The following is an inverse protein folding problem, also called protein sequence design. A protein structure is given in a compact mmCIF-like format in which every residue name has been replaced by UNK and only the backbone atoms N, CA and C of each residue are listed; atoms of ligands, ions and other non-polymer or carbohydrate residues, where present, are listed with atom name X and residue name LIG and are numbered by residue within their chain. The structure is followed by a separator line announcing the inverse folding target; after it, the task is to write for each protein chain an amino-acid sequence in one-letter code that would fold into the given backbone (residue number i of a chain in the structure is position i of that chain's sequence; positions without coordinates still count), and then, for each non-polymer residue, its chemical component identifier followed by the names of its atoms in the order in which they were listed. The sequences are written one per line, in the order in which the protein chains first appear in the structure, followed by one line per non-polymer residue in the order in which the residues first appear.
data_IF_418648610845
#
_entry.id   IF_418648610845
#
_cell.length_a   1.000
_cell.length_b   1.000
_cell.length_c   1.000
_cell.angle_alpha   90.00
_cell.angle_beta   90.00
_cell.angle_gamma   90.00
#
_symmetry.space_group_name_H-M   'P 1'
#
loop_
_entity.id
_entity.type
_entity.pdbx_description
1 polymer ?
#
# COMPACT_ATOMS: atom_id res chain seq x y z
N UNK A 1 -25.19 -22.66 -16.66
CA UNK A 1 -25.19 -21.23 -17.51
C UNK A 1 -24.49 -20.80 -16.44
N UNK A 2 -23.44 -20.39 -16.37
CA UNK A 2 -22.82 -19.22 -16.05
C UNK A 2 -23.73 -18.10 -16.18
N UNK A 3 -24.03 -16.99 -15.48
CA UNK A 3 -24.59 -15.63 -15.59
C UNK A 3 -23.48 -14.86 -15.81
N UNK A 4 -24.02 -14.71 -17.05
CA UNK A 4 -22.93 -12.91 -17.68
C UNK A 4 -22.35 -12.12 -16.45
N UNK A 5 -21.91 -11.29 -16.82
CA UNK A 5 -21.46 -10.39 -15.93
C UNK A 5 -22.57 -8.82 -16.55
N UNK A 6 -23.20 -9.14 -17.45
CA UNK A 6 -24.74 -8.03 -17.57
C UNK A 6 -25.81 -8.57 -16.76
N UNK A 7 -26.05 -9.99 -17.21
CA UNK A 7 -27.79 -10.62 -16.37
C UNK A 7 -27.45 -10.10 -14.80
N UNK A 8 -26.20 -10.15 -14.15
CA UNK A 8 -25.74 -9.66 -12.75
C UNK A 8 -26.40 -8.06 -12.21
N UNK A 9 -26.04 -7.65 -13.47
CA UNK A 9 -26.00 -6.16 -13.52
C UNK A 9 -27.53 -5.44 -13.79
N UNK A 10 -28.15 -6.36 -14.56
CA UNK A 10 -29.51 -6.36 -14.95
C UNK A 10 -30.08 -6.86 -13.67
N UNK A 11 -30.03 -7.70 -13.14
CA UNK A 11 -30.98 -8.59 -11.97
C UNK A 11 -31.17 -7.14 -10.82
N UNK A 12 -29.91 -6.35 -10.27
CA UNK A 12 -29.82 -5.40 -9.64
C UNK A 12 -30.43 -3.98 -9.89
N UNK A 13 -30.78 -3.61 -11.08
CA UNK A 13 -31.95 -2.85 -11.69
C UNK A 13 -33.30 -3.17 -11.81
N UNK A 14 -33.73 -4.16 -11.99
CA UNK A 14 -34.93 -4.87 -11.78
C UNK A 14 -35.58 -4.95 -10.49
N UNK A 15 -34.94 -4.78 -9.33
CA UNK A 15 -35.34 -5.41 -8.15
C UNK A 15 -35.64 -4.19 -7.25
N UNK A 16 -35.12 -2.72 -8.07
CA UNK A 16 -35.02 -1.48 -7.57
C UNK A 16 -36.71 -0.95 -8.28
N UNK A 17 -37.07 -1.67 -8.95
CA UNK A 17 -38.26 -0.40 -9.98
C UNK A 17 -39.88 -1.09 -9.25
N UNK A 18 -39.41 -2.14 -8.47
CA UNK A 18 -40.98 -3.08 -8.24
C UNK A 18 -41.55 -1.87 -6.47
N UNK A 19 -40.18 -1.53 -5.90
CA UNK A 19 -40.33 -0.33 -4.69
C UNK A 19 -40.95 0.93 -5.15
N UNK A 20 -41.36 1.42 -6.00
CA UNK A 20 -41.29 2.83 -6.29
C UNK A 20 -42.95 2.85 -6.75
N UNK A 21 -43.88 2.49 -5.83
CA UNK A 21 -45.20 2.86 -6.67
C UNK A 21 -46.35 3.01 -4.74
N UNK A 22 -46.79 3.96 -4.09
CA UNK A 22 -47.73 4.50 -3.55
C UNK A 22 -47.44 5.48 -2.88
N UNK A 23 -47.62 6.94 -2.58
CA UNK A 23 -47.72 8.05 -1.70
C UNK A 23 -48.31 8.78 -0.65
N UNK A 24 -48.05 9.48 0.11
CA UNK A 24 -49.23 10.50 0.43
C UNK A 24 -48.37 11.43 1.94
N UNK A 25 -48.61 12.24 1.49
CA UNK A 25 -47.91 13.36 2.61
C UNK A 25 -48.47 13.56 3.42
N UNK A 26 -47.65 13.67 4.62
CA UNK A 26 -47.86 14.22 6.23
C UNK A 26 -46.81 15.25 7.03
N UNK A 27 -47.25 15.99 7.87
CA UNK A 27 -46.52 16.73 8.93
C UNK A 27 -45.09 16.65 8.92
N UNK A 28 -44.33 17.67 8.92
CA UNK A 28 -43.23 18.37 10.00
C UNK A 28 -43.68 18.23 11.38
N UNK A 29 -42.83 17.85 12.21
CA UNK A 29 -42.20 18.21 14.01
C UNK A 29 -40.70 17.96 13.75
N UNK A 30 -40.05 18.62 14.68
CA UNK A 30 -38.54 19.28 14.39
C UNK A 30 -37.93 17.97 15.26
N UNK A 31 -36.40 17.78 14.68
CA UNK A 31 -35.34 17.40 15.24
C UNK A 31 -34.21 17.65 14.54
N UNK A 32 -33.53 18.53 14.67
CA UNK A 32 -32.26 19.19 13.89
C UNK A 32 -31.29 18.36 13.95
N UNK A 33 -30.89 17.55 13.71
CA UNK A 33 -29.87 16.20 13.15
C UNK A 33 -30.14 16.00 11.81
N UNK A 34 -29.31 17.00 10.95
CA UNK A 34 -28.95 16.54 9.06
C UNK A 34 -28.77 15.02 9.59
N UNK A 35 -29.39 14.09 9.50
CA UNK A 35 -28.72 12.73 8.66
C UNK A 35 -28.34 13.32 7.43
N UNK A 36 -27.12 13.32 6.77
CA UNK A 36 -26.72 13.09 5.51
C UNK A 36 -27.53 11.58 5.28
N UNK A 37 -28.14 11.47 4.24
CA UNK A 37 -28.85 9.87 3.78
C UNK A 37 -27.53 9.50 3.57
N UNK A 38 -27.34 8.07 4.19
CA UNK A 38 -26.36 7.04 4.31
C UNK A 38 -27.15 6.08 2.91
N UNK A 39 -26.75 6.43 1.58
CA UNK A 39 -26.92 6.07 0.62
C UNK A 39 -27.33 4.70 1.22
N UNK A 40 -28.44 3.59 1.10
CA UNK A 40 -28.27 2.69 1.35
C UNK A 40 -27.84 1.91 0.04
N UNK A 41 -26.41 1.40 0.68
CA UNK A 41 -25.79 0.56 -0.40
C UNK A 41 -26.43 -0.80 0.06
N UNK A 42 -27.28 -1.35 -1.20
CA UNK A 42 -27.83 -2.38 -1.20
C UNK A 42 -26.90 -3.53 -1.27
N UNK A 43 -25.93 -3.96 -1.66
CA UNK A 43 -24.99 -4.91 -1.86
C UNK A 43 -23.46 -4.66 -1.11
N UNK A 44 -22.88 -5.37 -0.56
CA UNK A 44 -21.58 -5.54 -0.18
C UNK A 44 -21.07 -7.08 -1.14
N UNK A 45 -19.74 -6.34 -1.31
CA UNK A 45 -18.70 -7.11 -2.35
C UNK A 45 -17.51 -6.77 -1.46
N UNK A 46 -17.71 -8.71 -0.96
CA UNK A 46 -16.24 -8.70 -0.11
C UNK A 46 -15.20 -9.55 -1.12
N UNK A 47 -14.05 -8.61 -0.91
CA UNK A 47 -12.99 -9.21 -1.85
C UNK A 47 -12.06 -9.71 -1.12
N UNK A 48 -11.41 -10.76 -1.29
CA UNK A 48 -10.76 -11.50 -0.65
C UNK A 48 -9.11 -12.00 -1.25
N UNK A 49 -8.41 -11.75 -0.88
CA UNK A 49 -7.10 -11.01 -1.74
C UNK A 49 -5.96 -11.98 -0.91
N UNK A 50 -5.16 -13.24 -1.55
CA UNK A 50 -4.02 -14.32 -1.31
C UNK A 50 -2.97 -14.01 -1.92
N UNK A 51 -1.83 -14.13 -0.66
CA UNK A 51 -0.52 -13.95 -1.45
C UNK A 51 0.11 -12.94 -0.38
N UNK A 52 1.14 -12.41 -0.61
CA UNK A 52 1.98 -11.35 0.05
C UNK A 52 2.16 -9.93 -0.06
N UNK A 53 2.94 -9.26 -0.05
CA UNK A 53 2.79 -7.63 0.38
C UNK A 53 2.63 -7.43 -1.16
N UNK A 54 3.21 -8.00 -2.54
CA UNK A 54 3.28 -7.62 -3.85
C UNK A 54 1.35 -8.05 -4.04
N UNK A 55 0.70 -8.81 -3.94
CA UNK A 55 -0.58 -8.95 -4.02
C UNK A 55 -1.59 -7.30 -3.09
N UNK A 56 -1.45 -7.24 -2.35
CA UNK A 56 -2.15 -5.75 -1.45
C UNK A 56 -1.46 -4.42 -2.32
N UNK A 57 -0.15 -4.15 -2.76
CA UNK A 57 -0.04 -3.79 -4.10
C UNK A 57 -0.47 -3.15 -5.26
N UNK A 58 -0.77 -4.66 -5.44
CA UNK A 58 -1.84 -4.54 -6.82
C UNK A 58 -2.93 -4.37 -6.36
N UNK A 59 -3.40 -4.26 -5.59
CA UNK A 59 -4.90 -4.25 -4.74
C UNK A 59 -4.98 -2.89 -4.84
N UNK A 60 -3.87 -1.82 -4.05
CA UNK A 60 -4.00 -0.70 -3.85
C UNK A 60 -4.03 -0.18 -5.46
N UNK A 61 -3.07 -0.57 -6.46
CA UNK A 61 -3.46 0.35 -7.62
C UNK A 61 -4.82 -0.02 -8.21
N UNK A 62 -5.23 -0.97 -7.91
CA UNK A 62 -6.17 -1.47 -8.49
C UNK A 62 -7.92 -0.78 -8.05
N UNK A 63 -7.46 -0.37 -6.90
CA UNK A 63 -8.17 0.34 -5.96
C UNK A 63 -8.82 1.74 -6.22
N UNK A 64 -6.63 2.20 -6.42
CA UNK A 64 -6.95 3.90 -6.97
C UNK A 64 -7.47 3.62 -8.02
N UNK A 65 -7.55 3.08 -9.21
CA UNK A 65 -7.85 3.18 -10.30
C UNK A 65 -9.41 3.17 -10.75
N UNK A 66 -9.73 2.32 -9.77
CA UNK A 66 -11.48 1.96 -9.49
C UNK A 66 -12.00 3.59 -8.92
N UNK A 67 -11.28 4.39 -7.62
CA UNK A 67 -11.41 5.45 -7.35
C UNK A 67 -11.03 6.70 -8.49
N UNK A 68 -10.31 6.84 -9.30
CA UNK A 68 -10.07 7.63 -10.31
C UNK A 68 -11.02 7.26 -11.58
N UNK A 69 -11.31 6.20 -11.67
CA UNK A 69 -13.05 6.47 -12.44
C UNK A 69 -13.87 6.81 -11.81
N UNK A 70 -14.58 6.24 -11.00
CA UNK A 70 -15.94 6.67 -10.16
C UNK A 70 -15.63 7.96 -9.68
N UNK A 71 -14.96 8.55 -9.41
CA UNK A 71 -14.70 10.30 -9.34
C UNK A 71 -14.91 11.47 -10.21
N UNK A 72 -14.83 10.61 -11.80
CA UNK A 72 -15.54 11.03 -13.04
C UNK A 72 -16.82 10.73 -13.37
N UNK A 73 -17.16 9.49 -13.01
CA UNK A 73 -18.56 8.96 -13.38
C UNK A 73 -18.72 7.87 -11.61
N UNK A 74 -19.77 8.39 -11.18
CA UNK A 74 -19.92 7.66 -9.79
C UNK A 74 -20.76 6.57 -10.33
N UNK A 75 -20.89 5.38 -10.30
CA UNK A 75 -21.47 4.12 -10.35
C UNK A 75 -21.24 3.21 -9.66
N UNK A 76 -20.39 2.64 -9.12
CA UNK A 76 -20.32 1.46 -8.45
C UNK A 76 -20.05 1.62 -7.00
N UNK A 77 -19.98 2.98 -6.51
CA UNK A 77 -19.50 3.02 -5.41
C UNK A 77 -21.02 3.33 -4.37
N UNK A 78 -21.84 3.79 -5.34
CA UNK A 78 -22.95 4.29 -4.63
C UNK A 78 -23.71 3.05 -4.33
N UNK A 79 -23.51 2.18 -5.27
CA UNK A 79 -24.58 1.24 -5.11
C UNK A 79 -24.33 -0.29 -3.85
N UNK A 80 -22.62 -0.38 -4.28
CA UNK A 80 -21.77 -1.61 -3.98
C UNK A 80 -20.70 -0.82 -2.66
N UNK A 81 -20.98 -1.47 -1.54
CA UNK A 81 -20.36 -1.25 -0.16
C UNK A 81 -19.04 -2.53 -0.25
N UNK A 82 -17.55 -2.22 -1.05
CA UNK A 82 -16.41 -2.67 -0.79
C UNK A 82 -16.41 -2.91 0.83
N UNK A 83 -15.47 -4.26 0.95
CA UNK A 83 -14.95 -4.78 2.15
C UNK A 83 -14.11 -5.68 1.31
N UNK A 84 -12.49 -5.56 1.95
CA UNK A 84 -11.04 -6.37 1.46
C UNK A 84 -10.76 -6.81 2.82
N UNK A 85 -10.73 -7.59 2.38
CA UNK A 85 -10.13 -8.71 3.35
C UNK A 85 -8.41 -9.58 2.97
N UNK A 86 -7.49 -10.04 3.41
CA UNK A 86 -6.46 -10.38 3.27
C UNK A 86 -5.38 -11.59 4.28
N UNK A 87 -5.66 -12.37 3.23
CA UNK A 87 -4.95 -13.83 3.83
C UNK A 87 -3.16 -14.01 3.32
N UNK A 88 -2.37 -13.89 4.39
CA UNK A 88 -0.96 -14.14 3.38
C UNK A 88 -0.36 -15.03 3.51
N UNK A 89 0.14 -15.45 2.26
CA UNK A 89 0.54 -16.49 1.77
C UNK A 89 1.58 -16.43 1.22
N UNK A 90 2.92 -16.85 1.24
CA UNK A 90 4.39 -16.70 0.78
C UNK A 90 5.00 -18.43 0.27
N UNK A 91 5.56 -18.63 -0.54
CA UNK A 91 6.39 -19.51 -0.94
C UNK A 91 7.42 -19.97 -0.59
N UNK A 92 7.94 -18.97 0.77
CA UNK A 92 8.80 -19.10 1.05
C UNK A 92 8.51 -19.99 2.41
N UNK A 93 9.35 -21.05 2.82
CA UNK A 93 9.16 -21.52 4.05
C UNK A 93 9.75 -21.21 5.59
N UNK A 94 8.67 -20.63 6.26
CA UNK A 94 9.02 -20.02 7.42
C UNK A 94 9.45 -21.13 8.15
N UNK A 95 11.08 -20.86 8.87
CA UNK A 95 11.50 -21.63 9.40
C UNK A 95 11.34 -21.22 10.72
N UNK A 96 10.13 -21.39 11.35
CA UNK A 96 9.69 -21.34 13.22
C UNK A 96 10.99 -22.12 13.65
N UNK A 97 11.82 -21.62 13.67
CA UNK A 97 13.25 -21.84 15.49
C UNK A 97 12.98 -20.83 16.12
N UNK A 98 12.78 -21.23 17.54
CA UNK A 98 12.67 -20.16 18.17
C UNK A 98 14.22 -19.79 18.88
N UNK A 99 14.98 -19.36 17.98
CA UNK A 99 16.26 -19.20 18.60
C UNK A 99 16.74 -17.93 17.67
N UNK A 100 16.78 -16.65 18.92
CA UNK A 100 17.71 -15.60 19.36
C UNK A 100 18.95 -15.69 18.23
N UNK A 101 19.12 -15.84 17.00
CA UNK A 101 20.80 -15.71 16.73
C UNK A 101 20.40 -14.78 15.09
N UNK A 102 20.98 -13.34 14.82
CA UNK A 102 21.49 -13.05 14.14
C UNK A 102 20.72 -12.67 12.34
N UNK A 103 19.97 -11.60 12.41
CA UNK A 103 19.30 -11.30 11.53
C UNK A 103 20.68 -11.07 10.74
N UNK A 104 20.39 -12.46 9.48
CA UNK A 104 21.04 -12.09 8.18
C UNK A 104 20.18 -10.74 7.59
N UNK A 105 21.42 -9.75 7.17
CA UNK A 105 20.59 -8.63 6.28
C UNK A 105 19.96 -9.08 5.13
N UNK A 106 19.51 -10.22 4.43
CA UNK A 106 19.39 -10.32 3.16
C UNK A 106 17.37 -11.28 2.93
N UNK A 107 17.17 -11.23 4.42
CA UNK A 107 15.56 -12.06 4.18
C UNK A 107 14.74 -10.75 4.33
N UNK A 108 14.01 -10.21 3.39
CA UNK A 108 12.90 -9.09 3.06
C UNK A 108 11.96 -9.91 3.19
N UNK A 109 11.30 -9.13 4.04
CA UNK A 109 10.01 -9.62 4.89
C UNK A 109 8.94 -9.28 3.99
N UNK A 110 8.78 -9.99 2.87
CA UNK A 110 7.57 -10.28 2.11
C UNK A 110 6.22 -10.07 2.83
N UNK A 111 6.00 -10.13 3.93
CA UNK A 111 4.84 -9.90 4.88
C UNK A 111 4.42 -9.51 5.60
N UNK A 112 5.20 -7.89 5.29
CA UNK A 112 5.47 -7.19 6.47
C UNK A 112 4.34 -6.57 6.92
N UNK A 113 3.09 -5.75 5.85
CA UNK A 113 1.84 -6.01 6.43
C UNK A 113 0.76 -6.49 7.08
N UNK A 114 1.19 -8.09 6.72
CA UNK A 114 0.82 -9.38 7.53
C UNK A 114 0.59 -8.85 8.87
N UNK A 115 2.21 -9.33 8.73
CA UNK A 115 2.79 -8.73 10.53
C UNK A 115 2.92 -7.76 11.15
N UNK A 116 2.28 -6.23 10.25
CA UNK A 116 1.39 -5.39 11.15
C UNK A 116 0.08 -5.77 11.85
N UNK A 117 -0.78 -6.17 10.57
CA UNK A 117 -1.90 -6.49 10.66
C UNK A 117 -2.07 -7.71 12.48
N UNK A 118 -1.24 -8.46 12.28
CA UNK A 118 -1.03 -9.25 13.43
C UNK A 118 -0.81 -8.69 15.03
N UNK A 119 0.23 -7.73 14.79
CA UNK A 119 0.50 -6.74 15.73
C UNK A 119 -0.74 -6.84 16.64
N UNK A 120 -1.64 -5.74 15.75
CA UNK A 120 -2.74 -4.67 16.52
C UNK A 120 -3.57 -5.94 16.01
N UNK A 121 -4.11 -7.01 15.99
CA UNK A 121 -5.19 -7.70 15.73
C UNK A 121 -4.72 -9.16 16.40
N UNK A 122 -4.50 -9.71 17.65
CA UNK A 122 -4.25 -10.86 18.10
C UNK A 122 -5.00 -12.09 17.37
N UNK A 123 -6.39 -11.58 16.89
CA UNK A 123 -7.11 -12.98 16.43
C UNK A 123 -6.78 -12.91 15.00
N UNK A 124 -6.29 -11.96 14.03
CA UNK A 124 -5.80 -12.20 13.15
C UNK A 124 -4.54 -12.73 12.71
N UNK A 125 -3.59 -12.54 13.60
CA UNK A 125 -2.10 -13.59 14.15
C UNK A 125 -2.52 -14.87 14.14
N UNK A 126 -3.19 -15.27 15.36
CA UNK A 126 -3.10 -16.44 15.14
C UNK A 126 -4.40 -17.20 14.67
N UNK A 127 -5.37 -16.49 13.40
CA UNK A 127 -5.98 -17.57 12.64
C UNK A 127 -6.16 -17.29 10.97
N UNK A 128 -5.46 -16.18 10.83
CA UNK A 128 -5.14 -15.61 9.74
C UNK A 128 -3.78 -15.36 9.36
N UNK A 129 -2.43 -15.21 9.90
CA UNK A 129 -1.34 -15.10 9.66
C UNK A 129 -0.15 -16.39 9.82
N UNK A 130 -1.28 -17.06 10.91
CA UNK A 130 -0.52 -18.62 10.87
C UNK A 130 -1.09 -19.91 9.59
N UNK A 131 -2.09 -19.34 8.66
CA UNK A 131 -2.62 -19.91 7.46
C UNK A 131 -1.81 -19.39 6.42
N UNK A 132 -0.37 -18.36 6.69
CA UNK A 132 0.27 -18.60 5.19
C UNK A 132 1.22 -19.25 4.86
N UNK A 133 2.07 -20.66 6.19
CA UNK A 133 2.68 -21.43 5.79
C UNK A 133 2.38 -22.25 5.31
N UNK A 134 0.91 -22.61 5.87
CA UNK A 134 -0.24 -24.36 5.75
C UNK A 134 -0.67 -24.36 4.70
N UNK A 135 -1.32 -22.75 3.78
CA UNK A 135 -1.77 -23.15 2.46
C UNK A 135 -0.70 -23.75 1.56
N UNK A 136 0.14 -23.41 1.31
CA UNK A 136 1.32 -23.75 0.30
C UNK A 136 1.27 -25.36 0.60
N UNK A 137 1.47 -25.52 2.08
CA UNK A 137 1.77 -27.27 2.65
C UNK A 137 0.66 -28.13 2.22
N UNK A 138 -0.59 -27.62 2.71
CA UNK A 138 -1.68 -28.16 1.92
C UNK A 138 -1.79 -28.33 0.38
N UNK A 139 -1.42 -27.13 -0.20
CA UNK A 139 -1.44 -27.46 -1.75
C UNK A 139 -0.50 -28.51 -2.39
N UNK A 140 0.53 -28.78 -1.77
CA UNK A 140 1.77 -29.42 -2.02
C UNK A 140 1.20 -31.15 -1.78
N UNK A 141 0.51 -31.41 -0.20
CA UNK A 141 0.13 -32.68 -0.04
C UNK A 141 -0.93 -33.13 -0.85
N UNK A 142 -1.88 -32.36 -1.32
CA UNK A 142 -3.05 -32.90 -2.56
C UNK A 142 -2.59 -32.82 -3.70
N UNK A 143 -1.23 -32.22 -4.06
CA UNK A 143 -0.62 -32.96 -5.47
C UNK A 143 -0.43 -34.05 -5.77
N UNK A 144 0.47 -34.74 -4.73
CA UNK A 144 1.07 -36.00 -4.33
C UNK A 144 0.01 -36.90 -3.94
N UNK A 145 -0.99 -37.00 -3.69
CA UNK A 145 -2.21 -38.03 -3.78
C UNK A 145 -3.46 -38.25 -4.66
N UNK A 146 -3.03 -39.75 -5.31
CA UNK A 146 -3.90 -39.60 -6.40
C UNK A 146 -5.15 -40.27 -5.83
N UNK A 147 -6.08 -39.67 -4.42
CA UNK A 147 -7.39 -39.75 -4.15
C UNK A 147 -7.83 -38.60 -4.52
N UNK A 148 -9.11 -38.33 -4.80
CA UNK A 148 -9.89 -36.80 -4.79
C UNK A 148 -10.24 -36.71 -3.86
N UNK A 149 -9.46 -36.08 -2.98
CA UNK A 149 -9.10 -35.36 -1.25
C UNK A 149 -10.36 -34.22 -1.52
N UNK A 150 -11.29 -34.21 -1.06
CA UNK A 150 -12.40 -33.46 -0.31
C UNK A 150 -11.37 -31.95 -0.01
N UNK A 151 -12.18 -31.01 -0.50
CA UNK A 151 -10.96 -29.66 -0.80
C UNK A 151 -10.69 -29.45 0.82
N UNK A 152 -10.02 -29.16 1.03
CA UNK A 152 -9.83 -28.71 2.89
C UNK A 152 -11.19 -27.88 3.22
N UNK A 153 -11.89 -28.41 3.77
CA UNK A 153 -13.27 -27.89 4.93
C UNK A 153 -12.54 -27.00 5.71
N UNK A 154 -11.38 -27.03 6.46
CA UNK A 154 -11.22 -26.33 7.11
C UNK A 154 -10.28 -24.93 6.71
N UNK A 155 -9.95 -24.87 5.50
CA UNK A 155 -9.36 -23.77 5.13
C UNK A 155 -10.97 -22.85 4.23
N UNK A 156 -11.86 -23.57 3.95
CA UNK A 156 -13.41 -22.83 3.93
C UNK A 156 -14.04 -22.05 4.99
N UNK A 157 -13.88 -22.50 6.09
CA UNK A 157 -14.34 -22.49 7.06
C UNK A 157 -13.93 -21.45 7.75
N UNK A 158 -12.80 -21.44 8.11
CA UNK A 158 -12.09 -20.11 8.66
C UNK A 158 -11.74 -18.87 7.65
N UNK A 159 -11.87 -18.99 6.41
CA UNK A 159 -11.78 -18.03 5.57
C UNK A 159 -13.07 -17.49 5.48
N UNK A 160 -14.42 -18.30 5.28
CA UNK A 160 -15.28 -18.11 5.78
C UNK A 160 -15.99 -17.09 6.76
N UNK A 161 -15.43 -17.85 7.62
CA UNK A 161 -15.59 -16.96 9.28
C UNK A 161 -15.25 -15.88 9.23
N UNK A 162 -13.41 -15.67 8.89
CA UNK A 162 -12.73 -14.02 8.64
C UNK A 162 -13.88 -13.49 8.07
N UNK A 163 -14.16 -13.52 6.84
CA UNK A 163 -15.00 -12.77 5.70
C UNK A 163 -16.23 -12.47 6.20
N UNK A 164 -16.61 -13.32 7.09
CA UNK A 164 -18.49 -12.83 7.69
C UNK A 164 -18.33 -12.17 9.41
N UNK A 165 -16.89 -11.98 9.78
CA UNK A 165 -16.70 -11.67 11.25
C UNK A 165 -16.12 -10.60 11.54
N UNK A 166 -15.12 -10.53 10.36
CA UNK A 166 -14.02 -9.53 10.51
C UNK A 166 -14.80 -7.86 9.73
N UNK A 167 -15.27 -7.16 10.40
CA UNK A 167 -16.12 -5.82 10.33
C UNK A 167 -14.99 -4.67 10.44
N UNK A 168 -14.11 -4.86 11.73
CA UNK A 168 -13.15 -3.74 12.05
C UNK A 168 -11.82 -3.24 10.98
N UNK A 169 -11.94 -2.57 9.97
CA UNK A 169 -10.96 -1.85 8.54
C UNK A 169 -9.60 -1.19 9.49
N UNK A 170 -8.69 -2.12 9.63
CA UNK A 170 -7.44 -1.09 9.57
C UNK A 170 -7.12 -0.44 7.88
N UNK A 171 -6.54 0.38 8.48
CA UNK A 171 -6.45 1.84 7.02
C UNK A 171 -4.56 1.38 6.87
N UNK A 172 -4.39 1.00 5.67
CA UNK A 172 -3.00 1.51 5.34
C UNK A 172 -2.94 2.71 4.36
N UNK A 173 -2.00 3.33 4.39
CA UNK A 173 -1.65 4.80 3.88
C UNK A 173 -0.92 4.25 2.13
N UNK A 174 -2.16 4.42 1.41
CA UNK A 174 -1.48 4.30 -0.04
C UNK A 174 -0.75 5.71 -0.32
N UNK A 175 0.42 5.44 -1.03
CA UNK A 175 1.56 6.69 -1.44
C UNK A 175 1.90 6.81 -3.05
N UNK A 176 1.31 7.89 -3.88
CA UNK A 176 1.74 8.19 -5.19
C UNK A 176 2.95 8.06 -5.45
N UNK A 177 2.94 7.50 -6.41
CA UNK A 177 4.48 7.59 -7.13
C UNK A 177 4.12 8.28 -8.32
N UNK A 178 5.17 9.11 -8.38
CA UNK A 178 5.48 10.12 -10.12
C UNK A 178 7.10 9.83 -10.57
N UNK A 179 7.29 9.27 -11.27
CA UNK A 179 8.60 8.81 -11.91
C UNK A 179 8.48 9.50 -13.08
N UNK A 180 10.09 10.02 -12.90
CA UNK A 180 9.95 10.56 -14.35
C UNK A 180 11.65 9.92 -14.97
N UNK A 181 12.05 10.16 -16.83
CA UNK A 181 12.46 9.25 -17.03
C UNK A 181 13.94 10.59 -17.89
N UNK A 182 14.77 9.43 -18.06
CA UNK A 182 16.48 10.37 -18.64
C UNK A 182 16.04 10.67 -20.33
N UNK A 183 14.79 9.56 -20.52
CA UNK A 183 14.31 10.16 -22.29
C UNK A 183 13.42 10.86 -22.35
N UNK A 184 13.64 12.09 -23.34
CA UNK A 184 12.85 13.38 -22.88
C UNK A 184 11.43 12.99 -23.86
N UNK A 185 11.62 12.04 -24.92
CA UNK A 185 10.43 11.50 -25.48
C UNK A 185 9.39 10.63 -24.78
N UNK A 186 9.61 10.35 -23.44
CA UNK A 186 9.08 9.22 -22.59
C UNK A 186 8.18 9.70 -21.94
N UNK A 187 6.79 9.97 -21.47
CA UNK A 187 6.30 10.69 -20.56
C UNK A 187 6.28 10.25 -19.36
N UNK A 188 6.16 10.84 -18.17
CA UNK A 188 6.02 10.81 -17.24
C UNK A 188 5.31 9.95 -16.62
N UNK A 189 5.32 9.01 -15.53
CA UNK A 189 4.73 7.51 -15.49
C UNK A 189 3.86 7.86 -13.83
N UNK A 190 2.73 7.86 -13.35
CA UNK A 190 2.36 7.70 -12.23
C UNK A 190 1.98 6.96 -11.57
N UNK A 191 2.21 6.15 -10.25
CA UNK A 191 1.37 4.63 -10.00
C UNK A 191 1.44 4.90 -8.57
N UNK A 192 1.08 4.22 -7.82
CA UNK A 192 1.16 3.77 -6.03
C UNK A 192 1.62 2.93 -5.64
N UNK A 193 2.03 3.15 -4.07
CA UNK A 193 2.81 1.68 -3.64
C UNK A 193 2.13 2.14 -1.79
N UNK A 194 2.36 0.82 -1.01
CA UNK A 194 1.60 0.79 0.21
C UNK A 194 2.23 0.17 1.19
N UNK A 195 3.21 -0.52 0.41
CA UNK A 195 4.21 -1.35 1.59
C UNK A 195 5.75 -0.99 1.51
N UNK A 196 6.72 -0.55 0.14
CA UNK A 196 7.92 -0.39 0.11
C UNK A 196 8.31 0.09 -1.62
N UNK A 197 9.17 1.00 -0.97
CA UNK A 197 9.49 1.32 -2.37
C UNK A 197 11.20 1.55 -2.35
N UNK A 198 11.81 0.94 -3.35
CA UNK A 198 13.36 0.94 -3.33
C UNK A 198 14.36 1.28 -4.53
N UNK A 199 14.43 2.43 -4.32
CA UNK A 199 15.60 2.90 -5.67
C UNK A 199 17.22 1.90 -5.57
N UNK A 200 17.10 1.57 -6.71
CA UNK A 200 18.80 1.18 -6.60
C UNK A 200 19.73 1.26 -7.92
N UNK A 201 20.38 1.20 -7.78
CA UNK A 201 21.85 1.59 -9.04
C UNK A 201 22.20 0.07 -9.36
N UNK A 202 21.56 -0.02 -10.61
CA UNK A 202 22.05 -1.53 -11.23
C UNK A 202 23.73 -1.89 -11.46
N UNK A 203 24.50 -0.87 -11.84
CA UNK A 203 25.73 -0.32 -11.34
C UNK A 203 26.49 -0.80 -10.37
N UNK A 204 26.18 -0.41 -9.48
CA UNK A 204 26.23 -1.05 -7.97
C UNK A 204 26.12 -1.84 -7.41
N UNK A 205 24.86 -2.35 -7.58
CA UNK A 205 24.33 -4.10 -6.87
C UNK A 205 25.16 -5.00 -7.70
N UNK A 206 25.67 -4.88 -8.97
CA UNK A 206 26.66 -5.95 -9.29
C UNK A 206 28.41 -5.88 -8.62
N UNK A 207 28.58 -4.65 -8.38
CA UNK A 207 29.94 -4.19 -7.41
C UNK A 207 29.63 -5.01 -5.83
N UNK A 208 28.44 -4.70 -5.31
CA UNK A 208 28.19 -5.24 -3.82
C UNK A 208 28.43 -6.68 -3.91
N UNK A 209 27.65 -7.20 -4.78
CA UNK A 209 27.85 -8.84 -4.97
C UNK A 209 29.15 -9.35 -4.88
N UNK A 210 29.69 -8.64 -5.73
CA UNK A 210 31.32 -9.45 -6.41
C UNK A 210 32.28 -8.57 -5.19
N UNK A 211 31.71 -7.83 -4.18
CA UNK A 211 32.33 -7.11 -3.52
C UNK A 211 32.41 -8.43 -2.04
N UNK A 212 31.14 -9.01 -1.88
CA UNK A 212 30.63 -9.78 -0.49
C UNK A 212 32.00 -11.36 -0.64
N UNK A 213 32.17 -11.71 -2.06
CA UNK A 213 33.22 -12.52 -1.97
C UNK A 213 35.09 -12.20 -2.50
N UNK A 214 35.20 -11.22 -2.16
CA UNK A 214 36.97 -10.69 -1.99
C UNK A 214 37.61 -10.26 -0.83
N UNK A 215 38.62 -10.59 -0.69
CA UNK A 215 39.78 -10.03 0.42
C UNK A 215 39.24 -8.78 1.10
N UNK A 216 39.18 -8.88 2.23
CA UNK A 216 39.19 -7.20 3.13
C UNK A 216 40.53 -6.34 2.71
N UNK A 217 41.50 -6.24 2.25
CA UNK A 217 42.43 -5.44 2.26
C UNK A 217 42.08 -4.13 0.39
N UNK A 218 41.06 -5.26 -0.52
CA UNK A 218 40.69 -4.59 -1.48
C UNK A 218 39.06 -3.81 -1.45
N UNK A 219 38.55 -4.30 0.01
CA UNK A 219 37.11 -3.51 0.45
C UNK A 219 37.69 -2.20 0.79
N UNK A 220 38.62 -1.34 0.97
CA UNK A 220 38.84 -0.20 1.52
C UNK A 220 38.64 0.58 0.71
N UNK A 221 39.69 0.54 -0.37
CA UNK A 221 39.97 1.71 -1.77
C UNK A 221 38.66 1.46 -2.32
N UNK A 222 37.87 0.78 -2.63
CA UNK A 222 36.47 0.33 -3.61
C UNK A 222 35.45 1.42 -3.28
N UNK A 223 35.61 0.90 -1.79
CA UNK A 223 34.08 1.31 -0.92
C UNK A 223 34.06 3.11 -1.11
N UNK A 224 35.05 3.81 -1.37
CA UNK A 224 35.25 5.21 -1.20
C UNK A 224 35.11 5.76 -2.53
N UNK A 225 35.14 5.19 -3.66
CA UNK A 225 34.44 5.85 -4.88
C UNK A 225 32.90 5.20 -5.18
N UNK A 226 32.61 4.32 -4.28
CA UNK A 226 31.32 3.37 -5.08
C UNK A 226 29.81 3.94 -4.79
N UNK A 227 28.98 4.19 -5.59
CA UNK A 227 27.76 4.82 -5.42
C UNK A 227 27.02 6.24 -6.00
N UNK A 228 26.28 6.54 -6.65
CA UNK A 228 25.63 8.06 -7.41
C UNK A 228 25.49 9.09 -6.04
N UNK A 229 25.95 10.29 -6.39
CA UNK A 229 25.30 11.63 -5.96
C UNK A 229 23.46 11.55 -6.00
N UNK A 230 22.91 11.66 -5.66
CA UNK A 230 21.51 11.96 -5.59
C UNK A 230 21.48 13.13 -4.45
N UNK A 231 20.33 13.90 -4.94
CA UNK A 231 19.79 15.02 -4.25
C UNK A 231 18.48 14.15 -3.47
N UNK A 232 17.92 14.40 -2.44
CA UNK A 232 16.98 14.29 -1.43
C UNK A 232 16.73 15.11 -0.56
N UNK A 233 15.31 15.82 -1.47
CA UNK A 233 14.38 16.46 -1.13
C UNK A 233 13.29 15.81 -0.30
N UNK A 234 12.63 16.71 1.04
CA UNK A 234 12.02 15.78 1.73
C UNK A 234 11.02 16.92 2.50
N UNK A 235 9.80 16.57 2.87
CA UNK A 235 9.05 17.54 4.10
C UNK A 235 9.25 17.01 5.71
N UNK A 236 9.50 17.27 6.44
CA UNK A 236 9.53 17.11 7.87
C UNK A 236 8.22 17.77 8.47
N UNK A 237 7.57 17.13 8.73
CA UNK A 237 6.14 17.87 9.87
C UNK A 237 6.64 17.76 11.47
N UNK A 238 7.01 18.88 12.36
CA UNK A 238 7.30 18.91 13.38
C UNK A 238 6.47 19.05 14.15
N UNK A 239 6.42 18.62 15.40
CA UNK A 239 4.62 17.90 16.35
C UNK A 239 4.21 19.47 16.71
N UNK A 240 4.71 20.51 16.39
CA UNK A 240 3.66 21.69 16.00
C UNK A 240 3.05 21.95 14.54
N UNK A 241 2.81 20.40 14.02
CA UNK A 241 2.77 20.84 12.33
C UNK A 241 3.38 22.23 11.49
N UNK A 242 4.13 22.06 11.87
CA UNK A 242 4.98 23.20 11.09
C UNK A 242 5.99 22.29 9.94
N UNK A 243 4.88 22.37 8.62
CA UNK A 243 5.62 21.63 7.56
C UNK A 243 7.29 22.43 7.01
N UNK A 244 8.28 21.92 7.34
CA UNK A 244 9.79 22.45 6.83
C UNK A 244 10.32 21.76 5.75
N UNK A 245 10.52 21.91 4.50
CA UNK A 245 11.35 21.71 3.33
C UNK A 245 12.57 21.55 4.00
N UNK A 246 13.61 19.96 3.63
CA UNK A 246 14.60 20.35 4.04
C UNK A 246 15.03 19.39 2.59
N UNK A 247 16.27 19.59 2.18
CA UNK A 247 17.51 19.46 0.96
C UNK A 247 18.67 18.41 1.66
N UNK A 248 18.57 17.34 1.26
CA UNK A 248 20.23 16.52 1.35
C UNK A 248 20.79 16.28 0.44
N UNK A 249 21.69 16.18 -0.25
CA UNK A 249 22.80 15.42 -1.30
C UNK A 249 23.63 14.62 -0.54
N UNK A 250 23.49 13.33 -0.93
CA UNK A 250 24.53 12.40 -0.46
C UNK A 250 25.21 11.57 -1.55
N UNK A 251 26.10 10.72 -1.20
CA UNK A 251 26.24 9.89 -2.45
C UNK A 251 25.59 8.40 -1.74
N UNK A 252 25.31 7.86 -2.54
CA UNK A 252 24.82 6.43 -2.25
C UNK A 252 24.39 5.25 -3.20
N UNK A 253 24.13 4.04 -2.59
CA UNK A 253 24.32 2.65 -3.75
C UNK A 253 22.63 2.28 -4.05
N UNK A 254 21.77 2.76 -3.06
CA UNK A 254 20.48 2.41 -2.75
C UNK A 254 19.39 3.47 -1.87
N UNK A 255 18.40 3.71 -2.18
CA UNK A 255 17.31 3.97 -1.25
C UNK A 255 16.36 3.11 -0.73
N UNK A 256 15.84 2.88 0.12
CA UNK A 256 14.94 2.02 0.89
C UNK A 256 13.94 2.93 1.67
N UNK A 257 12.73 2.90 0.86
CA UNK A 257 11.58 3.66 1.35
C UNK A 257 10.80 2.54 2.08
N UNK A 258 9.87 2.92 3.48
CA UNK A 258 9.16 1.61 3.62
C UNK A 258 7.78 2.42 4.15
N UNK A 259 6.72 2.33 3.87
CA UNK A 259 5.34 2.75 4.54
C UNK A 259 4.55 1.96 5.41
N UNK A 260 5.24 0.72 5.56
CA UNK A 260 4.88 0.06 6.90
C UNK A 260 5.43 0.53 7.58
N UNK A 261 4.69 0.77 9.19
CA UNK A 261 5.31 1.00 10.80
C UNK A 261 6.35 -0.07 11.63
N UNK A 262 7.16 0.52 11.73
CA UNK A 262 8.18 -0.20 12.29
C UNK A 262 7.54 -0.79 14.03
N UNK A 263 6.84 -0.26 14.31
CA UNK A 263 6.42 -0.07 15.91
C UNK A 263 4.69 0.20 15.76
N UNK A 264 3.90 -0.10 16.90
CA UNK A 264 2.46 0.03 17.07
C UNK A 264 2.37 1.51 17.13
N UNK A 265 3.36 2.03 17.85
CA UNK A 265 3.55 3.64 18.20
C UNK A 265 3.54 4.81 17.00
N UNK A 266 3.90 4.04 16.03
CA UNK A 266 4.34 4.95 14.36
C UNK A 266 3.10 5.53 14.10
N UNK A 267 2.29 6.38 13.81
CA UNK A 267 1.70 6.74 12.92
C UNK A 267 1.47 6.28 11.43
N UNK A 268 0.34 5.93 10.65
CA UNK A 268 0.72 5.73 9.06
C UNK A 268 0.89 6.86 8.37
N UNK A 269 1.41 8.36 8.42
CA UNK A 269 1.03 9.53 7.68
C UNK A 269 2.79 9.52 7.75
N UNK A 270 3.65 8.52 8.04
CA UNK A 270 4.87 8.49 7.87
C UNK A 270 5.66 7.80 7.12
N UNK A 271 6.70 7.91 5.74
CA UNK A 271 7.83 7.04 5.29
C UNK A 271 9.01 7.07 6.19
N UNK A 272 9.35 5.43 6.31
CA UNK A 272 10.60 5.76 6.37
C UNK A 272 11.34 5.54 5.32
N UNK A 273 13.03 6.78 5.63
CA UNK A 273 13.80 6.53 4.46
C UNK A 273 14.45 6.04 5.32
N UNK A 274 15.85 5.01 4.46
CA UNK A 274 17.38 4.73 5.04
C UNK A 274 17.91 4.51 3.50
N UNK A 275 19.12 5.26 3.21
CA UNK A 275 20.24 5.34 2.16
C UNK A 275 21.04 3.95 2.82
N UNK A 276 21.66 3.69 1.70
CA UNK A 276 22.82 2.42 1.41
C UNK A 276 24.39 3.68 1.47
N UNK A 277 24.54 4.39 2.52
CA UNK A 277 25.83 5.05 2.17
C UNK A 277 27.06 4.33 2.45
N UNK A 278 27.93 4.37 2.11
CA UNK A 278 29.56 3.45 2.05
C UNK A 278 30.07 4.21 2.94
N UNK A 279 30.29 5.50 3.34
CA UNK A 279 30.99 5.99 4.71
C UNK A 279 29.52 7.16 5.07
N UNK A 280 28.81 6.01 6.55
CA UNK A 280 27.57 6.80 7.15
C UNK A 280 28.72 7.56 8.08
N UNK A 281 29.11 8.79 8.29
CA UNK A 281 28.69 9.72 9.23
C UNK A 281 28.80 9.04 10.69
N UNK A 282 30.09 8.90 11.15
CA UNK A 282 29.88 7.84 12.32
C UNK A 282 28.50 7.43 13.18
N UNK A 283 28.18 6.38 12.61
CA UNK A 283 27.33 5.13 13.15
C UNK A 283 25.86 4.92 12.85
N UNK A 284 25.41 5.95 11.79
CA UNK A 284 23.97 5.54 11.80
C UNK A 284 23.84 6.21 10.34
N UNK A 285 23.43 5.03 9.19
CA UNK A 285 22.78 5.52 8.33
C UNK A 285 21.49 6.29 8.47
N UNK A 286 21.50 7.28 7.22
CA UNK A 286 20.33 8.68 7.50
C UNK A 286 19.06 7.64 7.25
N UNK A 287 18.79 7.62 8.78
CA UNK A 287 17.14 7.37 8.65
C UNK A 287 16.42 8.46 8.28
N UNK A 288 15.99 8.63 7.51
CA UNK A 288 14.70 9.93 7.82
C UNK A 288 13.12 9.69 7.58
N UNK A 289 12.36 10.10 8.33
CA UNK A 289 10.73 10.59 8.56
C UNK A 289 9.87 11.19 8.02
N UNK A 290 9.73 10.93 6.86
CA UNK A 290 9.06 12.36 5.95
C UNK A 290 7.53 11.54 5.44
N UNK A 291 6.32 12.90 5.26
CA UNK A 291 5.80 12.08 4.55
C UNK A 291 5.70 12.35 3.08
N UNK A 292 6.54 13.24 2.69
CA UNK A 292 7.07 13.72 1.08
C UNK A 292 7.93 13.53 0.45
N UNK A 293 8.68 12.88 -0.10
CA UNK A 293 9.98 13.08 -0.55
C UNK A 293 10.33 12.91 -2.18
N UNK A 294 11.49 13.66 -2.62
CA UNK A 294 11.88 13.58 -3.84
C UNK A 294 13.19 13.22 -4.11
N UNK A 295 13.02 12.16 -5.12
CA UNK A 295 15.15 11.63 -5.28
C UNK A 295 15.06 12.17 -6.62
N UNK A 296 16.10 12.66 -7.08
CA UNK A 296 17.13 12.76 -8.09
C UNK A 296 17.89 12.57 -8.55
N UNK A 297 18.69 11.79 -9.17
CA UNK A 297 20.19 12.09 -9.60
C UNK A 297 20.50 13.17 -10.02
N UNK A 298 21.92 13.72 -9.15
CA UNK A 298 22.78 14.59 -10.37
C UNK A 298 23.94 14.53 -11.22
N UNK A 299 23.87 13.34 -11.30
CA UNK A 299 25.38 12.97 -12.16
C UNK A 299 23.89 12.93 -13.23
N UNK A 300 24.94 12.56 -14.73
CA UNK A 300 24.15 11.75 -15.70
C UNK A 300 23.86 10.43 -16.06
N UNK A 301 23.24 9.77 -14.64
CA UNK A 301 22.72 8.25 -14.52
C UNK A 301 21.25 8.13 -14.51
N UNK A 302 21.15 6.95 -14.48
CA UNK A 302 19.59 6.64 -14.03
C UNK A 302 19.49 5.71 -12.94
N UNK A 303 18.66 5.75 -12.48
CA UNK A 303 18.16 4.21 -11.15
C UNK A 303 17.52 3.65 -12.05
N UNK A 304 17.00 2.23 -11.00
CA UNK A 304 15.76 1.85 -11.15
C UNK A 304 15.11 1.53 -9.87
N UNK A 305 13.58 2.17 -10.25
CA UNK A 305 12.38 1.93 -9.00
C UNK A 305 11.72 0.77 -8.91
N UNK A 306 11.67 -0.29 -7.96
CA UNK A 306 10.60 -1.22 -7.61
C UNK A 306 9.90 -0.94 -6.44
N UNK A 307 8.46 -1.19 -6.88
CA UNK A 307 7.34 -0.78 -6.12
C UNK A 307 6.85 -1.89 -5.49
N UNK A 308 6.53 -2.13 -4.05
CA UNK A 308 5.53 -3.50 -3.46
C UNK A 308 6.56 -4.63 -3.27
N UNK A 309 7.54 -4.86 -3.67
CA UNK A 309 8.87 -6.12 -3.82
C UNK A 309 8.16 -6.67 -4.48
N UNK A 310 7.15 -6.22 -6.37
CA UNK A 310 6.44 -6.71 -7.30
C UNK A 310 7.43 -6.78 -8.47
N UNK A 311 8.10 -7.62 -8.86
CA UNK A 311 8.74 -7.91 -9.82
C UNK A 311 8.35 -7.07 -11.19
N UNK A 312 6.98 -7.09 -11.52
CA UNK A 312 6.33 -6.79 -12.37
C UNK A 312 6.29 -5.05 -12.65
N UNK A 313 7.00 -4.32 -11.45
CA UNK A 313 6.59 -3.18 -10.90
C UNK A 313 7.82 -2.59 -10.74
N UNK A 314 8.52 -2.98 -11.92
CA UNK A 314 10.12 -2.16 -11.99
C UNK A 314 10.54 -1.37 -12.84
N UNK A 315 10.52 -0.27 -12.89
CA UNK A 315 10.64 0.99 -13.52
C UNK A 315 12.39 1.20 -13.79
N UNK A 316 12.85 0.98 -15.41
CA UNK A 316 14.07 1.15 -14.99
C UNK A 316 14.22 2.95 -16.41
N UNK A 317 15.71 3.14 -16.39
CA UNK A 317 16.06 4.67 -16.48
C UNK A 317 15.02 5.54 -16.25
N UNK A 318 15.02 5.30 -15.38
CA UNK A 318 14.60 6.97 -13.69
C UNK A 318 15.10 7.50 -13.28
N UNK A 319 15.46 9.01 -13.82
CA UNK A 319 16.21 10.42 -13.55
C UNK A 319 15.67 10.82 -12.18
N UNK A 320 14.10 10.55 -12.02
CA UNK A 320 13.52 11.43 -10.46
C UNK A 320 12.69 10.67 -9.99
N UNK A 321 12.33 10.62 -8.97
CA UNK A 321 11.08 10.22 -8.14
C UNK A 321 10.50 10.84 -6.94
N UNK A 322 8.82 10.79 -7.41
CA UNK A 322 8.54 11.96 -6.81
C UNK A 322 7.32 11.13 -5.94
N UNK A 323 7.48 11.06 -4.42
CA UNK A 323 6.20 10.39 -3.16
C UNK A 323 5.60 11.32 -2.41
N UNK A 324 4.68 10.81 -2.40
CA UNK A 324 3.43 11.59 -1.34
C UNK A 324 2.42 10.95 -1.31
N UNK A 325 1.76 11.57 0.18
CA UNK A 325 0.46 10.60 0.41
C UNK A 325 -0.35 10.74 -0.87
N UNK A 326 -1.22 9.20 -1.19
CA UNK A 326 -2.04 9.83 -2.16
C UNK A 326 -3.67 10.12 -1.81
N UNK A 327 -3.61 11.05 -2.61
CA UNK A 327 -4.88 11.73 -2.13
C UNK A 327 -6.14 11.04 -2.94
N UNK A 328 -7.35 11.14 -2.70
CA UNK A 328 -8.55 10.71 -3.10
C UNK A 328 -8.79 11.36 -4.22
N UNK A 329 -9.15 10.56 -4.83
CA UNK A 329 -9.52 11.50 -6.32
C UNK A 329 -10.91 12.33 -6.76
N UNK A 330 -11.34 11.63 -5.70
CA UNK A 330 -12.80 11.83 -5.49
C UNK A 330 -12.89 13.86 -5.01
N UNK A 331 -11.67 13.55 -3.93
CA UNK A 331 -11.47 15.00 -3.18
C UNK A 331 -10.47 15.78 -4.36
N UNK A 332 -9.80 15.80 -5.58
CA UNK A 332 -9.05 16.44 -6.13
C UNK A 332 -10.24 17.17 -7.02
N UNK A 333 -11.15 16.27 -7.73
CA UNK A 333 -12.47 17.02 -8.62
C UNK A 333 -13.26 17.91 -7.98
N UNK A 334 -13.65 17.91 -6.96
CA UNK A 334 -14.04 18.54 -6.03
C UNK A 334 -13.23 19.90 -5.79
N UNK A 335 -12.29 20.16 -5.47
CA UNK A 335 -11.38 21.01 -5.22
C UNK A 335 -10.75 21.94 -6.80
N UNK A 336 -10.90 21.15 -7.43
CA UNK A 336 -10.67 21.97 -9.15
C UNK A 336 -12.10 22.85 -9.51
N UNK A 337 -13.30 21.62 -9.51
CA UNK A 337 -14.23 22.19 -9.44
C UNK A 337 -14.83 23.59 -8.79
N UNK A 338 -14.27 23.53 -7.31
CA UNK A 338 -14.23 24.61 -6.95
C UNK A 338 -13.50 25.85 -6.33
N UNK A 339 -12.40 25.51 -7.19
CA UNK A 339 -11.33 26.61 -7.28
C UNK A 339 -11.55 27.54 -8.64
N UNK A 340 -12.39 27.14 -10.12
CA UNK A 340 -13.00 27.49 -10.69
C UNK A 340 -14.20 28.90 -10.54
N UNK A 341 -14.66 28.66 -9.47
CA UNK A 341 -16.07 29.52 -8.83
C UNK A 341 -15.50 30.23 -7.53
N UNK A 342 -14.50 29.83 -6.56
CA UNK A 342 -13.76 30.65 -5.62
C UNK A 342 -12.46 30.58 -5.34
N UNK A 343 -12.03 32.08 -4.77
CA UNK A 343 -10.54 32.27 -4.24
C UNK A 343 -10.35 32.69 -2.70
N UNK A 344 -11.03 31.80 -2.11
CA UNK A 344 -11.01 31.39 -0.67
C UNK A 344 -10.28 30.24 -0.33
N UNK A 345 -9.49 30.24 0.26
CA UNK A 345 -8.89 29.59 1.40
C UNK A 345 -9.69 28.56 1.57
N UNK A 346 -9.13 26.74 2.35
CA UNK A 346 -10.05 26.12 2.55
C UNK A 346 -10.42 26.29 3.92
N UNK A 347 -12.15 27.07 3.80
CA UNK A 347 -13.13 27.51 4.87
C UNK A 347 -14.38 26.44 5.05
N UNK A 348 -14.07 25.54 5.48
CA UNK A 348 -15.47 24.61 5.59
C UNK A 348 -15.12 23.32 6.18
N UNK A 349 -16.57 22.50 6.39
CA UNK A 349 -16.22 20.98 6.25
C UNK A 349 -15.14 19.88 5.51
N UNK A 350 -14.69 20.67 4.35
CA UNK A 350 -12.96 20.34 3.51
C UNK A 350 -11.83 19.92 4.66
N UNK A 351 -12.06 20.47 5.69
CA UNK A 351 -11.27 20.10 6.96
C UNK A 351 -10.81 18.80 7.41
N UNK A 352 -12.42 18.14 7.12
CA UNK A 352 -12.88 17.25 7.92
C UNK A 352 -12.94 15.94 7.33
N UNK A 353 -12.85 16.01 5.84
CA UNK A 353 -12.76 15.20 5.10
C UNK A 353 -11.18 14.50 4.61
N UNK A 354 -11.02 13.34 4.96
CA UNK A 354 -9.77 12.61 4.81
C UNK A 354 -9.24 13.10 3.30
N UNK A 355 -7.78 13.74 3.24
CA UNK A 355 -7.44 14.19 2.07
C UNK A 355 -6.95 13.13 1.68
N UNK A 356 -6.40 12.10 2.00
CA UNK A 356 -5.47 10.90 1.47
C UNK A 356 -6.79 9.95 1.39
N UNK A 357 -6.43 8.80 -0.25
CA UNK A 357 -7.06 8.01 -0.12
C UNK A 357 -6.48 6.38 0.68
N UNK A 358 -6.71 5.82 1.46
CA UNK A 358 -6.57 5.05 2.57
C UNK A 358 -6.41 3.42 1.86
N UNK A 359 -6.49 1.88 1.77
CA UNK A 359 -6.63 0.87 1.57
C UNK A 359 -7.22 0.23 2.90
N UNK A 360 -8.23 0.43 3.28
CA UNK A 360 -8.84 -0.77 4.12
C UNK A 360 -8.72 -2.26 4.06
N UNK A 361 -7.94 -2.62 5.41
CA UNK A 361 -8.13 -4.12 5.40
C UNK A 361 -8.96 -4.76 6.63
N UNK A 362 -10.03 -5.40 6.23
CA UNK A 362 -10.66 -5.74 7.28
C UNK A 362 -10.33 -7.25 8.32
N UNK A 363 -9.93 -7.10 9.70
CA UNK A 363 -9.39 -7.53 10.64
C UNK A 363 -10.95 -7.73 11.55
N UNK A 364 -10.69 -8.52 12.72
CA UNK A 364 -12.17 -8.63 14.07
C UNK A 364 -11.95 -7.97 14.66
N UNK A 365 -11.09 -7.12 15.67
CA UNK A 365 -10.87 -6.17 16.17
C UNK A 365 -10.51 -4.83 15.95
N UNK A 366 -9.62 -5.01 14.78
CA UNK A 366 -9.08 -3.69 13.94
C UNK A 366 -7.76 -3.21 14.98
N UNK A 367 -7.71 -2.01 15.61
CA UNK A 367 -6.41 -1.72 16.19
C UNK A 367 -6.38 -1.55 17.56
N UNK A 368 -6.03 -2.14 18.28
CA UNK A 368 -6.44 -2.24 19.79
C UNK A 368 -5.73 -1.57 20.51
N UNK A 369 -6.13 -0.56 21.28
CA UNK A 369 -4.89 0.17 22.09
C UNK A 369 -4.63 -0.41 23.32
#
# INVERSE_FOLDING_TARGET
MKPSVSDNIALMQDSLEELGAGGTLQRKAGNSSTPFPKQQRHFTARILVMGDDRVLGRLAKAYYSLRKREARRLFLTMKVNLQMYYVPVSDEPAVTSPVKENISPGKTDLCALAAYLGRVDPWYECNINSLGCMIPKLAKMQSSSSRTSESSSFLKDVVSYYTRTAMQPVYFSIYSVKLTFSCLTKEPVEDVFVSHLEVAFPEFQLFTAALKDAPVRHKKSVAEICGAVISINYRTVSLSNREVDKAITLRTTGVHINAVPSNEAEDFDCLTVTCDCPKPKLGMAPKLRTCNIKIRTLENRTFTVYLDKDSRRTFKDVQSVEVCPCLDPGYCIQKTAKSKFSLQEDTGLSKYISKGLPLPINTFAGIIH
#
